data_IF_368607211164
#
_entry.id   IF_368607211164
#
_cell.length_a   1.000
_cell.length_b   1.000
_cell.length_c   1.000
_cell.angle_alpha   90.00
_cell.angle_beta   90.00
_cell.angle_gamma   90.00
#
_symmetry.space_group_name_H-M   'P 1'
#
loop_
_entity.id
_entity.type
_entity.pdbx_description
1 polymer ?
#
# COMPACT_ATOMS: atom_id res chain seq x y z
N UNK A 1 19.74 -3.51 -4.86
CA UNK A 1 19.37 -3.87 -3.14
C UNK A 1 17.56 -4.67 -3.19
N UNK A 2 16.65 -3.75 -4.07
CA UNK A 2 15.34 -4.30 -4.49
C UNK A 2 15.03 -5.08 -5.44
N UNK A 3 15.65 -4.62 -6.69
CA UNK A 3 15.82 -5.54 -8.12
C UNK A 3 16.50 -7.28 -7.61
N UNK A 4 17.93 -6.51 -6.83
CA UNK A 4 18.42 -8.29 -6.25
C UNK A 4 17.70 -8.78 -5.48
N UNK A 5 16.78 -8.76 -4.97
CA UNK A 5 16.08 -9.60 -3.71
C UNK A 5 14.76 -9.25 -4.84
N UNK A 6 14.36 -9.14 -5.43
CA UNK A 6 13.25 -9.67 -6.24
C UNK A 6 13.70 -10.87 -7.43
N UNK A 7 14.83 -10.63 -7.79
CA UNK A 7 15.34 -11.62 -8.61
C UNK A 7 15.80 -12.84 -7.72
N UNK A 8 16.22 -12.83 -6.90
CA UNK A 8 16.20 -13.89 -5.94
C UNK A 8 15.22 -14.69 -4.84
N UNK A 9 14.33 -14.52 -4.70
CA UNK A 9 13.05 -15.04 -4.23
C UNK A 9 12.05 -15.58 -4.68
N UNK A 10 11.65 -16.75 -4.31
CA UNK A 10 10.98 -17.57 -5.17
C UNK A 10 9.46 -16.87 -4.99
N UNK A 11 8.66 -15.50 -4.03
CA UNK A 11 7.54 -15.07 -3.82
C UNK A 11 7.08 -14.53 -5.47
N UNK A 12 5.83 -14.41 -5.90
CA UNK A 12 5.03 -14.34 -6.97
C UNK A 12 4.97 -12.58 -6.91
N UNK A 13 4.56 -11.99 -5.67
CA UNK A 13 3.84 -11.07 -5.47
C UNK A 13 4.84 -10.28 -4.06
N UNK A 14 5.31 -9.44 -4.65
CA UNK A 14 5.58 -8.22 -3.55
C UNK A 14 5.01 -6.92 -3.28
N UNK A 15 4.91 -6.82 -2.16
CA UNK A 15 4.21 -4.80 -1.75
C UNK A 15 4.91 -4.37 -0.65
N UNK A 16 5.24 -3.33 -1.46
CA UNK A 16 6.48 -2.37 -0.71
C UNK A 16 5.32 -1.04 -0.21
N UNK A 17 5.42 -0.64 0.84
CA UNK A 17 5.37 0.66 1.13
C UNK A 17 6.75 1.48 1.63
N UNK A 18 6.78 2.50 1.69
CA UNK A 18 7.80 3.66 1.59
C UNK A 18 8.50 3.81 1.07
N UNK A 19 8.49 3.36 -0.67
CA UNK A 19 9.26 3.26 -1.56
C UNK A 19 10.09 4.29 -2.21
N UNK A 20 9.80 5.09 -1.75
CA UNK A 20 10.47 6.66 -1.65
C UNK A 20 10.80 6.81 -3.42
N UNK A 21 10.14 6.12 -4.16
CA UNK A 21 10.03 6.58 -5.45
C UNK A 21 9.38 7.69 -6.33
N UNK A 22 10.01 8.18 -7.05
CA UNK A 22 9.63 9.33 -8.18
C UNK A 22 10.14 9.30 -9.39
N UNK A 23 9.68 10.49 -10.22
CA UNK A 23 9.49 9.79 -11.96
C UNK A 23 11.21 9.70 -12.47
N UNK A 24 12.11 10.20 -11.89
CA UNK A 24 13.83 9.74 -11.80
C UNK A 24 14.12 8.39 -11.63
N UNK A 25 13.52 7.63 -11.40
CA UNK A 25 13.33 6.00 -10.76
C UNK A 25 13.16 5.35 -12.20
N UNK A 26 13.53 4.35 -13.04
CA UNK A 26 12.96 3.51 -13.86
C UNK A 26 12.49 2.10 -13.19
N UNK A 27 11.53 1.71 -14.18
CA UNK A 27 11.06 0.55 -13.43
C UNK A 27 12.16 -0.50 -14.14
N UNK A 28 13.07 -0.36 -14.47
CA UNK A 28 13.85 -1.13 -15.07
C UNK A 28 15.01 -1.21 -14.10
N UNK A 29 14.80 -0.11 -12.88
CA UNK A 29 16.43 0.10 -11.71
C UNK A 29 15.76 -0.90 -11.05
N UNK A 30 14.21 -1.10 -10.53
CA UNK A 30 13.86 -1.73 -9.46
C UNK A 30 13.32 -3.19 -10.22
N UNK A 31 13.34 -3.88 -11.11
CA UNK A 31 12.58 -4.87 -11.08
C UNK A 31 13.28 -5.46 -12.87
N UNK A 32 13.28 -6.48 -12.24
CA UNK A 32 14.19 -7.82 -13.72
C UNK A 32 12.57 -7.62 -14.64
N UNK A 33 13.91 -7.99 -16.33
CA UNK A 33 12.43 -8.14 -17.44
C UNK A 33 11.60 -8.87 -17.19
N UNK A 34 10.70 -8.76 -17.74
CA UNK A 34 9.65 -9.48 -17.51
C UNK A 34 8.84 -9.53 -16.45
N UNK A 35 8.97 -8.65 -15.61
CA UNK A 35 8.11 -8.47 -14.06
C UNK A 35 7.48 -7.38 -14.32
N UNK A 36 6.21 -7.06 -13.74
CA UNK A 36 4.73 -6.16 -13.61
C UNK A 36 4.99 -5.40 -12.67
N UNK A 37 5.28 -3.97 -12.71
CA UNK A 37 4.78 -3.21 -11.33
C UNK A 37 4.16 -1.88 -11.72
N UNK A 38 3.55 -1.93 -10.68
CA UNK A 38 2.26 -0.79 -10.21
C UNK A 38 2.76 -0.07 -9.44
N UNK A 39 3.11 1.15 -9.53
CA UNK A 39 3.73 2.08 -8.09
C UNK A 39 2.66 3.37 -8.47
N UNK A 40 2.74 4.06 -6.87
CA UNK A 40 1.64 5.16 -6.59
C UNK A 40 3.05 6.18 -5.89
N UNK A 41 3.82 7.01 -6.78
CA UNK A 41 5.16 7.49 -6.10
C UNK A 41 4.46 9.22 -5.78
N UNK A 42 4.65 9.60 -4.76
CA UNK A 42 4.68 11.06 -4.33
C UNK A 42 4.41 11.71 -5.38
N UNK A 43 4.01 12.90 -5.84
CA UNK A 43 4.01 13.83 -6.59
C UNK A 43 4.73 15.32 -5.78
N UNK A 44 4.85 14.73 -4.27
CA UNK A 44 5.57 16.27 -4.10
C UNK A 44 7.16 16.13 -3.61
N UNK A 45 7.66 14.93 -4.22
CA UNK A 45 9.31 15.00 -4.38
C UNK A 45 9.84 14.13 -3.02
N UNK A 46 9.06 14.01 -1.88
CA UNK A 46 9.36 13.67 -0.83
C UNK A 46 9.95 12.24 -0.59
N UNK A 47 11.50 11.63 -0.35
CA UNK A 47 11.77 10.59 -0.81
C UNK A 47 10.96 9.65 0.71
N UNK A 48 10.02 10.35 1.23
CA UNK A 48 9.42 9.20 2.48
C UNK A 48 8.01 9.08 1.67
N UNK A 49 7.40 8.27 1.60
CA UNK A 49 6.10 7.40 1.50
C UNK A 49 6.35 6.77 0.08
N UNK A 50 5.07 6.51 -0.42
CA UNK A 50 4.73 5.66 -1.66
C UNK A 50 4.67 4.29 -1.85
N UNK A 51 4.11 3.68 -2.51
CA UNK A 51 3.54 2.05 -2.46
C UNK A 51 3.87 1.84 -3.51
N UNK A 52 4.78 0.43 -4.47
CA UNK A 52 4.66 -0.48 -5.15
C UNK A 52 4.38 -1.95 -4.82
N UNK A 53 3.70 -2.20 -5.96
CA UNK A 53 3.51 -4.00 -6.16
C UNK A 53 3.98 -4.04 -7.53
N UNK A 54 4.87 -5.43 -7.51
CA UNK A 54 5.41 -6.33 -8.23
C UNK A 54 4.64 -7.28 -8.07
N UNK A 55 4.70 -7.81 -9.37
CA UNK A 55 4.30 -9.56 -10.00
C UNK A 55 5.10 -9.82 -10.72
N UNK A 56 5.52 -11.20 -10.91
CA UNK A 56 6.51 -12.38 -11.96
C UNK A 56 5.59 -12.20 -13.07
N UNK A 57 6.10 -12.98 -14.30
CA UNK A 57 5.02 -12.94 -15.33
C UNK A 57 3.85 -13.87 -16.02
N UNK A 58 3.87 -14.54 -14.38
CA UNK A 58 2.61 -15.70 -13.98
C UNK A 58 1.21 -14.70 -13.90
N UNK A 59 1.04 -12.94 -13.22
CA UNK A 59 0.23 -12.52 -13.38
C UNK A 59 0.30 -11.20 -13.68
N UNK A 60 -0.95 -10.77 -14.06
CA UNK A 60 -1.18 -9.73 -14.75
C UNK A 60 -1.64 -8.59 -13.90
N UNK A 61 -0.82 -7.12 -13.54
CA UNK A 61 -1.17 -5.90 -12.63
C UNK A 61 -2.55 -5.20 -13.51
N UNK A 62 -3.20 -4.83 -12.27
CA UNK A 62 -4.37 -3.69 -12.92
C UNK A 62 -4.68 -2.94 -11.86
N UNK A 63 -5.06 -1.77 -12.20
CA UNK A 63 -5.16 -0.47 -11.12
C UNK A 63 -7.00 -0.67 -11.91
N UNK A 64 -7.52 -0.48 -10.97
CA UNK A 64 -9.29 -0.09 -10.82
C UNK A 64 -9.21 1.03 -9.72
N UNK A 65 -10.55 1.95 -10.42
CA UNK A 65 -10.55 3.06 -9.73
C UNK A 65 -11.93 2.84 -8.65
N UNK A 66 -11.78 2.66 -7.24
CA UNK A 66 -13.04 2.71 -6.39
C UNK A 66 -13.66 4.39 -6.27
N UNK A 67 -15.32 4.19 -6.07
CA UNK A 67 -15.92 5.36 -5.74
C UNK A 67 -15.28 6.61 -4.76
N UNK A 68 -14.91 7.80 -4.97
CA UNK A 68 -14.47 9.02 -4.38
C UNK A 68 -15.29 8.89 -3.18
N UNK A 69 -16.63 8.75 -3.00
CA UNK A 69 -17.06 8.30 -1.47
C UNK A 69 -16.83 7.33 -0.75
N UNK A 70 -16.20 6.43 -1.42
CA UNK A 70 -15.57 4.90 -0.13
C UNK A 70 -14.32 5.43 0.13
N UNK A 71 -13.65 6.36 -0.64
CA UNK A 71 -12.51 7.13 -0.16
C UNK A 71 -12.68 8.22 1.16
N UNK A 72 -13.76 8.38 1.26
CA UNK A 72 -13.80 9.31 2.78
C UNK A 72 -14.20 8.49 3.63
N UNK A 73 -13.06 9.29 5.23
CA UNK A 73 -12.99 8.60 5.89
C UNK A 73 -13.60 9.59 6.86
N UNK A 74 -14.01 8.58 8.42
CA UNK A 74 -14.05 10.16 9.89
C UNK A 74 -13.07 9.67 10.43
N UNK A 75 -12.29 10.91 10.17
CA UNK A 75 -11.37 10.83 11.77
C UNK A 75 -12.24 11.39 12.94
N UNK A 76 -11.53 10.37 13.97
CA UNK A 76 -11.72 10.49 14.94
C UNK A 76 -10.58 10.17 15.89
N UNK A 77 -10.76 11.45 16.71
CA UNK A 77 -9.74 11.22 17.96
C UNK A 77 -9.83 10.59 19.32
N UNK A 78 -8.72 9.48 19.08
CA UNK A 78 -8.60 8.90 20.20
C UNK A 78 -8.13 9.10 21.20
N UNK A 79 -7.69 9.20 22.79
CA UNK A 79 -7.41 9.58 23.62
C UNK A 79 -5.61 8.14 23.46
N UNK A 80 -4.20 8.90 23.99
CA UNK A 80 -3.52 7.93 23.56
C UNK A 80 -3.37 7.00 25.23
N UNK A 81 -4.08 7.53 26.38
CA UNK A 81 -4.17 7.31 27.38
C UNK A 81 -5.08 8.23 28.55
N UNK A 82 -5.35 8.67 29.77
CA UNK A 82 -6.18 9.71 30.22
C UNK A 82 -6.64 10.69 29.61
N UNK A 83 -7.48 11.17 29.44
CA UNK A 83 -8.11 12.61 28.71
C UNK A 83 -6.84 13.89 29.13
N UNK A 84 -6.21 14.28 27.96
CA UNK A 84 -5.56 15.14 28.32
C UNK A 84 -6.69 16.95 27.57
N UNK A 85 -6.30 17.43 27.99
CA UNK A 85 -6.66 18.76 27.10
C UNK A 85 -5.86 19.14 25.88
N UNK A 86 -4.77 18.59 25.98
CA UNK A 86 -4.01 19.07 25.00
C UNK A 86 -4.18 17.66 23.79
N UNK A 87 -4.34 18.41 22.30
CA UNK A 87 -4.35 17.23 20.98
C UNK A 87 -3.40 16.51 20.81
N UNK A 88 -2.25 16.63 20.93
CA UNK A 88 -1.21 15.76 21.00
C UNK A 88 -1.22 14.59 22.00
N UNK A 89 -2.30 14.06 22.95
CA UNK A 89 -2.74 13.14 24.08
C UNK A 89 -3.53 12.03 22.56
N UNK A 90 -4.03 12.54 22.01
CA UNK A 90 -5.00 11.82 20.90
C UNK A 90 -4.27 11.65 19.83
N UNK A 91 -4.93 10.26 19.14
CA UNK A 91 -3.98 9.45 17.44
C UNK A 91 -5.39 9.46 16.83
N UNK A 92 -5.33 10.71 15.74
CA UNK A 92 -6.37 10.68 14.50
C UNK A 92 -6.12 9.31 14.13
N UNK A 93 -7.57 8.69 14.40
CA UNK A 93 -8.05 7.37 13.63
C UNK A 93 -8.99 7.52 12.28
N UNK A 94 -8.65 6.91 11.13
CA UNK A 94 -9.41 6.93 10.14
C UNK A 94 -10.53 5.71 10.06
N UNK A 95 -12.05 6.38 10.66
CA UNK A 95 -12.82 5.21 10.50
C UNK A 95 -13.20 5.17 8.64
N UNK A 96 -13.35 3.97 8.12
CA UNK A 96 -13.06 3.88 6.83
C UNK A 96 -14.94 3.90 6.77
N UNK A 97 -15.20 4.33 5.39
CA UNK A 97 -16.79 4.07 4.81
C UNK A 97 -17.02 2.52 5.35
N UNK A 98 -18.41 2.24 4.97
CA UNK A 98 -18.76 1.15 5.29
C UNK A 98 -18.39 0.31 3.60
N UNK A 99 -18.51 0.75 2.88
CA UNK A 99 -18.55 -0.16 1.71
C UNK A 99 -16.61 -0.40 1.68
N UNK A 100 -16.08 0.47 2.25
CA UNK A 100 -14.04 0.62 1.66
C UNK A 100 -13.97 -0.34 2.89
N UNK A 101 -15.16 -0.44 4.02
CA UNK A 101 -14.52 -1.79 4.79
C UNK A 101 -14.85 -3.01 4.90
N UNK A 102 -16.08 -3.14 3.79
CA UNK A 102 -16.47 -4.37 3.27
C UNK A 102 -15.66 -4.62 2.46
N UNK A 103 -14.88 -4.24 1.60
CA UNK A 103 -13.90 -4.23 0.50
C UNK A 103 -12.81 -4.75 0.88
N UNK A 104 -12.45 -3.72 2.18
CA UNK A 104 -10.72 -4.32 2.99
C UNK A 104 -11.55 -6.41 3.40
N UNK A 105 -12.58 -6.01 3.86
CA UNK A 105 -12.49 -7.27 4.55
C UNK A 105 -12.63 -8.65 3.68
N UNK A 106 -13.38 -8.10 2.69
CA UNK A 106 -13.28 -9.52 1.71
C UNK A 106 -11.81 -9.89 1.18
N UNK A 107 -11.16 -8.51 0.20
CA UNK A 107 -9.47 -8.86 0.30
C UNK A 107 -8.92 -9.58 1.12
N UNK A 108 -8.77 -8.91 2.57
CA UNK A 108 -8.27 -9.26 3.78
C UNK A 108 -8.25 -11.31 3.68
N UNK A 109 -9.45 -11.54 3.61
CA UNK A 109 -9.94 -12.83 3.63
C UNK A 109 -9.50 -13.42 2.59
N UNK A 110 -9.25 -13.24 1.11
CA UNK A 110 -9.00 -14.17 0.31
C UNK A 110 -7.11 -14.01 0.05
N UNK A 111 -6.35 -12.76 0.64
CA UNK A 111 -5.09 -12.60 1.05
C UNK A 111 -4.09 -13.93 2.01
N UNK A 112 -5.16 -13.64 3.06
CA UNK A 112 -4.53 -14.40 4.19
C UNK A 112 -4.84 -15.81 4.08
N UNK A 113 -5.58 -16.23 3.40
CA UNK A 113 -6.25 -17.55 3.15
C UNK A 113 -4.67 -18.08 2.02
N UNK A 114 -4.14 -17.48 1.47
CA UNK A 114 -2.73 -17.49 0.54
C UNK A 114 -1.48 -17.68 1.35
N UNK A 115 -1.49 -16.92 2.48
CA UNK A 115 -0.29 -16.58 3.62
C UNK A 115 -0.32 -17.67 4.83
N UNK A 116 -1.34 -18.24 5.18
CA UNK A 116 -1.98 -18.79 6.00
C UNK A 116 -1.76 -20.49 6.06
N UNK A 117 -1.14 -21.22 4.76
CA UNK A 117 -1.17 -22.19 3.88
C UNK A 117 0.68 -22.89 4.50
#
# INVERSE_FOLDING_TARGET
MFYEGVSISEANLFAITETGCNDSVHDSELIPPGYHIIRCDRADGRKQGGACLVATPRFELRRMAIPETWKLTRVVPIPKGKMSSNVEGYRPVAILSTPAKVLEAAVHKRLYAQVSA
#
